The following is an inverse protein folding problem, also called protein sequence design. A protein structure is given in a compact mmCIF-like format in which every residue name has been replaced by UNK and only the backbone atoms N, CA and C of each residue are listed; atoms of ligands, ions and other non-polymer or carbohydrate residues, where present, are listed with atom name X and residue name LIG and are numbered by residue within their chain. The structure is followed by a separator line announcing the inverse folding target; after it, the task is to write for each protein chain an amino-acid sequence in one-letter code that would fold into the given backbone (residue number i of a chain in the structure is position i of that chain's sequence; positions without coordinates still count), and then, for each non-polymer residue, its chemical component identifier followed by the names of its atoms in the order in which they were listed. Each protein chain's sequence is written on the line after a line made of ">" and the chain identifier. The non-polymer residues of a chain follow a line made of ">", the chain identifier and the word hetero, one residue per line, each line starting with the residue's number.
data_IF_472384608744
#
_entry.id   IF_472384608744
#
_cell.length_a   1.000
_cell.length_b   1.000
_cell.length_c   1.000
_cell.angle_alpha   90.00
_cell.angle_beta   90.00
_cell.angle_gamma   90.00
#
_symmetry.space_group_name_H-M   'P 1'
#
loop_
_entity.id
_entity.type
_entity.pdbx_description
1 polymer ?
#
# COMPACT_ATOMS: atom_id res chain seq x y z
N UNK A 1 -7.69 35.23 9.59
CA UNK A 1 -6.80 33.87 9.96
C UNK A 1 -6.32 33.34 8.87
N UNK A 2 -4.91 33.44 8.25
CA UNK A 2 -4.49 32.71 7.18
C UNK A 2 -3.77 31.52 7.95
N UNK A 3 -3.65 30.76 7.45
CA UNK A 3 -3.06 29.56 6.65
C UNK A 3 -3.60 27.91 6.77
N UNK A 4 -4.24 27.52 5.52
CA UNK A 4 -4.14 26.21 4.91
C UNK A 4 -3.79 24.69 5.69
N UNK A 5 -4.26 24.41 6.78
CA UNK A 5 -3.75 22.65 6.44
C UNK A 5 -3.72 21.60 5.05
N UNK A 6 -2.75 22.29 4.02
CA UNK A 6 -2.47 22.01 3.40
C UNK A 6 -1.20 21.25 3.40
N UNK A 7 -1.68 20.42 4.69
CA UNK A 7 -0.18 18.93 5.16
C UNK A 7 -0.50 18.07 3.43
N UNK A 8 -0.08 18.77 2.52
CA UNK A 8 0.24 17.75 1.47
C UNK A 8 1.85 16.95 1.59
N UNK A 9 2.00 16.15 2.59
CA UNK A 9 2.58 15.34 2.39
C UNK A 9 2.11 14.25 1.38
N UNK A 10 2.91 14.56 0.35
CA UNK A 10 3.19 13.69 -0.51
C UNK A 10 3.83 12.66 -0.12
N UNK A 11 3.54 11.35 1.38
CA UNK A 11 4.19 10.55 1.30
C UNK A 11 3.83 9.20 0.24
N UNK A 12 4.80 9.03 -1.14
CA UNK A 12 4.61 7.85 -1.92
C UNK A 12 4.89 6.68 -0.93
N UNK A 13 3.75 5.71 -1.85
CA UNK A 13 3.03 4.08 -1.22
C UNK A 13 4.86 3.72 -1.18
N UNK A 14 5.24 3.25 0.33
CA UNK A 14 6.71 3.15 0.10
C UNK A 14 5.91 1.30 0.96
N UNK A 15 6.85 0.38 0.38
CA UNK A 15 6.27 -0.88 0.87
C UNK A 15 7.06 -1.27 2.18
N UNK A 16 6.60 -0.92 3.28
CA UNK A 16 7.40 -1.40 5.25
C UNK A 16 7.47 -2.93 5.14
N UNK A 17 8.24 -3.51 5.81
CA UNK A 17 8.23 -4.81 6.39
C UNK A 17 7.52 -4.26 7.53
N UNK A 18 7.35 -6.25 8.01
CA UNK A 18 6.08 -6.36 9.02
C UNK A 18 6.85 -5.57 10.35
N UNK A 19 7.61 -6.11 10.38
CA UNK A 19 9.07 -5.05 11.74
C UNK A 19 8.34 -3.77 12.11
N UNK A 20 9.23 -3.11 10.75
CA UNK A 20 8.66 -1.80 10.87
C UNK A 20 7.55 -1.20 10.74
N UNK A 21 6.85 -1.89 10.02
CA UNK A 21 4.92 -1.99 10.13
C UNK A 21 4.41 -1.60 12.04
N UNK A 22 5.11 -3.37 12.45
CA UNK A 22 4.52 -3.49 13.88
C UNK A 22 4.63 -1.94 14.93
N UNK A 23 5.82 -1.78 14.36
CA UNK A 23 6.24 -0.55 15.13
C UNK A 23 5.21 0.88 15.05
N UNK A 24 5.03 1.06 13.82
CA UNK A 24 4.11 2.07 13.45
C UNK A 24 2.83 2.07 13.20
N UNK A 25 2.56 0.45 13.72
CA UNK A 25 0.98 0.03 13.28
C UNK A 25 0.03 0.93 13.83
N UNK A 26 0.37 1.15 15.29
CA UNK A 26 -0.27 2.25 15.94
C UNK A 26 -0.75 3.86 15.58
N UNK A 27 0.51 4.09 14.44
CA UNK A 27 0.51 5.25 14.05
C UNK A 27 -0.43 4.89 12.42
N UNK A 28 -0.48 3.85 11.74
CA UNK A 28 -0.87 3.60 10.56
C UNK A 28 -2.65 3.16 10.39
N UNK A 29 -3.29 3.79 9.98
CA UNK A 29 -4.44 2.92 9.87
C UNK A 29 -4.55 2.19 8.49
N UNK A 30 -5.05 1.22 8.59
CA UNK A 30 -5.71 0.04 7.47
C UNK A 30 -6.71 1.14 6.84
N UNK A 31 -6.07 1.29 5.59
CA UNK A 31 -7.66 2.31 4.78
C UNK A 31 -8.21 1.27 3.83
N UNK A 32 -7.12 0.37 3.10
CA UNK A 32 -7.96 -0.81 2.47
C UNK A 32 -7.29 -2.03 2.54
N UNK A 33 -7.56 -2.70 0.84
CA UNK A 33 -6.95 -4.02 0.53
C UNK A 33 -6.83 -3.72 -0.79
N UNK A 34 -5.83 -3.81 -1.50
CA UNK A 34 -5.69 -3.95 -2.67
C UNK A 34 -5.57 -5.41 -3.52
N UNK A 35 -5.72 -5.78 -4.84
CA UNK A 35 -5.24 -7.48 -5.25
C UNK A 35 -5.11 -6.78 -6.64
N UNK A 36 -3.91 -7.34 -7.28
CA UNK A 36 -3.97 -7.77 -8.62
C UNK A 36 -3.55 -8.71 -8.80
N UNK A 37 -4.34 -9.08 -10.11
CA UNK A 37 -4.67 -10.37 -10.66
C UNK A 37 -4.42 -11.06 -11.82
N UNK A 38 -4.20 -11.86 -12.13
CA UNK A 38 -3.47 -11.85 -13.58
C UNK A 38 -2.00 -11.68 -14.39
N UNK A 39 -1.65 -11.38 -13.32
CA UNK A 39 -0.31 -10.39 -13.59
C UNK A 39 0.77 -11.81 -13.79
N UNK A 40 1.71 -11.69 -15.35
CA UNK A 40 2.32 -12.74 -15.64
C UNK A 40 3.88 -12.49 -15.02
N UNK A 41 4.26 -11.04 -14.66
CA UNK A 41 5.07 -10.71 -13.78
C UNK A 41 5.01 -9.63 -12.96
N UNK A 42 5.91 -10.23 -11.81
CA UNK A 42 5.62 -9.39 -10.25
C UNK A 42 6.09 -7.72 -10.37
N UNK A 43 6.51 -7.01 -11.63
CA UNK A 43 6.88 -6.05 -11.59
C UNK A 43 5.67 -5.17 -11.39
N UNK A 44 4.46 -5.41 -12.60
CA UNK A 44 3.35 -5.00 -13.27
C UNK A 44 2.47 -5.01 -12.32
N UNK A 45 1.92 -6.88 -11.39
CA UNK A 45 1.83 -6.54 -10.12
C UNK A 45 1.96 -5.23 -9.21
N UNK A 46 3.27 -4.89 -8.86
CA UNK A 46 3.45 -4.18 -7.72
C UNK A 46 3.22 -2.91 -8.46
N UNK A 47 3.75 -2.36 -9.75
CA UNK A 47 3.63 -1.28 -10.35
C UNK A 47 2.01 -1.06 -10.23
N UNK A 48 0.82 -1.64 -10.32
CA UNK A 48 -0.41 -1.48 -10.13
C UNK A 48 -0.60 -1.41 -8.51
N UNK A 49 -0.35 -2.19 -8.25
CA UNK A 49 -0.42 -2.09 -6.59
C UNK A 49 0.09 -0.44 -5.80
N UNK A 50 1.26 -0.39 -6.30
CA UNK A 50 1.50 0.88 -5.76
C UNK A 50 0.82 2.58 -6.18
N UNK A 51 -0.03 2.51 -7.63
CA UNK A 51 -0.75 3.00 -8.48
C UNK A 51 -2.06 2.95 -7.42
N UNK A 52 -2.36 1.88 -7.36
CA UNK A 52 -4.04 1.87 -6.62
C UNK A 52 -3.77 2.34 -4.53
N UNK A 53 -2.55 2.16 -4.47
CA UNK A 53 -2.08 2.70 -3.05
C UNK A 53 -1.98 4.21 -3.08
N UNK A 54 -1.14 4.71 -3.96
CA UNK A 54 -1.20 6.62 -3.94
C UNK A 54 -2.51 7.25 -4.70
N UNK A 55 -3.41 6.15 -5.24
CA UNK A 55 -4.58 6.78 -5.12
C UNK A 55 -5.52 7.10 -4.71
N UNK A 56 -5.05 5.93 -3.49
CA UNK A 56 -5.94 5.89 -2.11
C UNK A 56 -5.53 6.60 -1.05
N UNK A 57 -4.14 7.00 -1.45
CA UNK A 57 -3.34 8.20 -0.40
C UNK A 57 -2.80 7.34 0.52
N UNK A 58 -2.80 6.24 0.44
CA UNK A 58 -1.97 5.43 0.96
C UNK A 58 -0.41 5.36 0.95
N UNK A 59 0.09 5.84 2.64
CA UNK A 59 1.79 5.97 2.79
C UNK A 59 2.30 4.44 2.88
N UNK A 60 1.91 3.66 3.20
CA UNK A 60 2.41 2.31 3.24
C UNK A 60 1.74 0.90 2.70
N UNK A 61 2.10 0.18 1.68
CA UNK A 61 2.15 -1.10 1.29
C UNK A 61 2.39 -2.44 2.17
N UNK A 62 1.57 -3.20 2.43
CA UNK A 62 2.07 -4.42 3.29
C UNK A 62 1.92 -5.85 2.40
N UNK A 63 2.38 -6.40 1.42
CA UNK A 63 2.48 -7.44 0.82
C UNK A 63 1.57 -8.54 1.99
N UNK A 64 0.62 -8.89 1.75
CA UNK A 64 -0.07 -9.94 2.45
C UNK A 64 -0.39 -11.37 1.92
N UNK A 65 0.02 -11.52 1.05
CA UNK A 65 -0.52 -13.18 0.04
C UNK A 65 0.12 -12.84 -1.88
N UNK A 66 1.06 -13.79 -1.74
CA UNK A 66 1.03 -13.98 -3.16
C UNK A 66 1.03 -15.24 -3.33
N UNK A 67 -0.11 -15.57 -4.55
CA UNK A 67 -0.77 -17.40 -4.93
C UNK A 67 0.00 -17.50 -5.69
N UNK A 68 0.84 -18.51 -5.77
CA UNK A 68 1.51 -19.32 -6.97
C UNK A 68 0.92 -21.00 -7.16
N UNK A 69 -0.62 -21.52 -7.90
CA UNK A 69 -0.96 -22.64 -8.28
C UNK A 69 -1.45 -22.85 -9.93
N UNK A 70 -1.93 -21.63 -10.44
CA UNK A 70 -1.97 -21.93 -11.28
C UNK A 70 -2.41 -19.99 -11.81
N UNK A 71 -2.89 -19.48 -10.73
CA UNK A 71 -2.91 -17.93 -10.93
C UNK A 71 -2.31 -16.87 -10.26
N UNK A 72 -1.97 -15.90 -10.43
CA UNK A 72 -0.64 -15.10 -9.46
C UNK A 72 -2.27 -14.03 -9.13
N UNK A 73 -2.25 -14.62 -7.95
CA UNK A 73 -3.20 -13.65 -7.35
C UNK A 73 -2.25 -13.09 -5.86
N UNK A 74 -2.01 -11.65 -6.32
CA UNK A 74 -1.28 -10.87 -5.44
C UNK A 74 -2.40 -9.99 -4.71
N UNK A 75 -2.32 -9.99 -3.36
CA UNK A 75 -3.05 -9.27 -2.28
C UNK A 75 -1.92 -8.64 -1.01
N UNK A 76 -2.21 -7.28 -1.55
CA UNK A 76 -1.37 -6.14 -0.46
C UNK A 76 -2.49 -5.11 0.45
N UNK A 77 -2.16 -5.40 1.48
CA UNK A 77 -2.78 -4.09 2.46
C UNK A 77 -2.35 -2.84 2.55
N UNK A 78 -3.22 -1.98 2.28
CA UNK A 78 -2.77 -0.49 2.38
C UNK A 78 -2.91 0.30 3.87
N UNK A 79 -2.28 1.06 4.18
CA UNK A 79 -2.26 1.84 5.08
C UNK A 79 -2.05 3.63 4.85
N UNK A 80 -2.30 4.06 5.54
CA UNK A 80 -2.26 5.62 6.00
C UNK A 80 -1.86 5.94 7.19
N UNK A 81 -0.87 7.41 7.03
CA UNK A 81 -0.39 7.91 8.72
C UNK A 81 -1.81 8.34 9.32
N UNK A 82 -2.05 8.42 10.87
CA UNK A 82 -2.95 9.18 11.13
C UNK A 82 -2.23 10.62 11.22
#
# INVERSE_FOLDING_TARGET
>A
MQHCFLTANAFSAEILTKEAFNKVHTQYTKIGTISSTGQTAPSDAREELIKKADEKGADVIVLSSGNTDKKLHVSANIYKKK
#
